data_IF_591867149678
#
_entry.id   IF_591867149678
#
_cell.length_a   1.000
_cell.length_b   1.000
_cell.length_c   1.000
_cell.angle_alpha   90.00
_cell.angle_beta   90.00
_cell.angle_gamma   90.00
#
_symmetry.space_group_name_H-M   'P 1'
#
loop_
_entity.id
_entity.type
_entity.pdbx_description
1 polymer ?
#
# COMPACT_ATOMS: atom_id res chain seq x y z
N UNK A 1 130.82 10.20 -7.30
CA UNK A 1 129.19 9.73 -6.82
C UNK A 1 128.47 11.03 -6.96
N UNK A 2 127.80 11.27 -8.57
CA UNK A 2 126.39 12.09 -9.06
C UNK A 2 126.01 11.63 -9.94
N UNK A 3 125.75 10.49 -9.99
CA UNK A 3 125.02 10.13 -11.16
C UNK A 3 123.65 9.29 -10.91
N UNK A 4 123.50 8.92 -9.44
CA UNK A 4 122.42 7.89 -9.23
C UNK A 4 121.11 8.85 -8.13
N UNK A 5 121.57 10.19 -8.52
CA UNK A 5 120.73 10.83 -7.33
C UNK A 5 119.99 11.60 -8.42
N UNK A 6 119.61 11.51 -9.53
CA UNK A 6 118.65 12.68 -10.64
C UNK A 6 117.07 11.02 -10.67
N UNK A 7 117.54 9.45 -10.93
CA UNK A 7 116.75 9.01 -10.87
C UNK A 7 115.86 8.66 -9.85
N UNK A 8 115.78 8.99 -9.16
CA UNK A 8 114.63 8.81 -7.91
C UNK A 8 113.92 9.82 -8.01
N UNK A 9 114.19 11.54 -8.18
CA UNK A 9 113.27 12.04 -8.67
C UNK A 9 112.32 12.27 -9.27
N UNK A 10 112.72 11.42 -10.70
CA UNK A 10 111.54 11.36 -11.50
C UNK A 10 110.50 10.08 -11.21
N UNK A 11 111.04 8.73 -10.98
CA UNK A 11 110.29 7.91 -10.24
C UNK A 11 109.27 8.28 -8.95
N UNK A 12 109.45 8.76 -8.56
CA UNK A 12 108.80 10.12 -7.28
C UNK A 12 107.45 10.66 -7.87
N UNK A 13 107.80 11.19 -8.94
CA UNK A 13 106.60 12.08 -9.29
C UNK A 13 105.44 11.67 -10.31
N UNK A 14 106.08 10.05 -11.10
CA UNK A 14 104.89 9.42 -11.54
C UNK A 14 104.19 7.99 -10.11
N UNK A 15 104.60 8.74 -9.06
CA UNK A 15 104.02 7.30 -8.33
C UNK A 15 102.82 8.37 -7.41
N UNK A 16 103.16 9.64 -7.86
CA UNK A 16 102.19 10.74 -7.23
C UNK A 16 100.97 11.37 -8.01
N UNK A 17 101.21 10.99 -9.16
CA UNK A 17 99.77 11.10 -10.15
C UNK A 17 99.08 9.90 -9.96
N UNK A 18 99.18 8.84 -9.45
CA UNK A 18 98.21 7.54 -9.63
C UNK A 18 97.11 7.66 -8.19
N UNK A 19 98.15 8.70 -7.40
CA UNK A 19 97.04 8.51 -5.59
C UNK A 19 96.01 9.65 -5.84
N UNK A 20 95.99 10.63 -6.94
CA UNK A 20 95.20 11.87 -6.91
C UNK A 20 93.87 11.99 -7.31
N UNK A 21 94.04 10.62 -8.11
CA UNK A 21 93.07 10.07 -9.31
C UNK A 21 92.05 9.52 -8.90
N UNK A 22 92.26 8.20 -8.52
CA UNK A 22 91.97 6.93 -8.00
C UNK A 22 90.51 7.33 -7.03
N UNK A 23 91.15 8.42 -5.72
CA UNK A 23 89.91 8.69 -5.37
C UNK A 23 89.28 9.02 -5.72
N UNK A 24 89.09 10.09 -6.69
CA UNK A 24 88.00 11.32 -7.61
C UNK A 24 87.44 9.87 -8.28
N UNK A 25 87.82 8.91 -8.95
CA UNK A 25 87.42 7.80 -10.23
C UNK A 25 86.61 7.14 -8.84
N UNK A 26 86.67 6.64 -7.41
CA UNK A 26 86.08 5.88 -6.92
C UNK A 26 85.31 6.92 -6.41
N UNK A 27 84.82 7.76 -5.95
CA UNK A 27 83.78 9.01 -5.55
C UNK A 27 83.17 8.91 -6.85
N UNK A 28 83.69 8.78 -7.81
CA UNK A 28 82.75 9.16 -8.79
C UNK A 28 81.94 8.33 -9.61
N UNK A 29 82.63 6.56 -9.18
CA UNK A 29 82.02 5.41 -9.26
C UNK A 29 81.02 5.31 -7.97
N UNK A 30 81.35 5.58 -6.93
CA UNK A 30 80.50 5.12 -5.62
C UNK A 30 79.20 6.19 -5.97
N UNK A 31 79.56 7.80 -6.45
CA UNK A 31 77.94 8.39 -6.52
C UNK A 31 77.18 8.09 -7.67
N UNK A 32 77.58 7.27 -9.05
CA UNK A 32 77.27 6.35 -9.67
C UNK A 32 76.05 5.35 -9.50
N UNK A 33 77.19 4.35 -8.34
CA UNK A 33 76.21 3.36 -7.96
C UNK A 33 74.86 4.00 -7.27
N UNK A 34 75.37 4.94 -6.47
CA UNK A 34 74.20 5.62 -5.63
C UNK A 34 73.17 6.55 -6.52
N UNK A 35 73.13 6.86 -7.75
CA UNK A 35 72.66 7.52 -8.96
C UNK A 35 71.41 6.42 -9.22
N UNK A 36 72.14 5.12 -9.57
CA UNK A 36 71.49 4.42 -10.04
C UNK A 36 70.85 3.44 -9.06
N UNK A 37 70.94 3.48 -7.74
CA UNK A 37 70.03 2.34 -6.87
C UNK A 37 68.78 3.61 -6.65
N UNK A 38 69.15 4.61 -6.54
CA UNK A 38 68.01 5.91 -6.40
C UNK A 38 67.21 5.65 -7.35
N UNK A 39 67.93 5.74 -8.53
CA UNK A 39 66.79 5.65 -9.73
C UNK A 39 65.90 4.43 -9.93
N UNK A 40 66.53 3.35 -9.24
CA UNK A 40 65.55 1.86 -9.75
C UNK A 40 64.78 2.02 -8.22
N UNK A 41 64.94 2.90 -7.29
CA UNK A 41 64.18 2.53 -6.15
C UNK A 41 62.90 3.71 -6.34
N UNK A 42 63.17 4.60 -7.25
CA UNK A 42 62.03 5.92 -7.88
C UNK A 42 61.39 5.46 -8.86
N UNK A 43 62.32 4.52 -9.69
CA UNK A 43 61.17 3.81 -10.88
C UNK A 43 60.44 2.46 -10.46
N UNK A 44 61.09 2.09 -9.43
CA UNK A 44 59.70 0.68 -8.77
C UNK A 44 58.78 1.47 -8.01
N UNK A 45 58.82 2.66 -7.71
CA UNK A 45 58.25 3.65 -6.40
C UNK A 45 56.87 3.60 -7.74
N UNK A 46 57.86 4.43 -8.99
CA UNK A 46 56.54 4.67 -9.85
C UNK A 46 55.73 3.67 -10.40
N UNK A 47 56.45 2.52 -10.74
CA UNK A 47 55.55 1.61 -10.72
C UNK A 47 54.49 0.79 -10.08
N UNK A 48 54.62 0.79 -8.79
CA UNK A 48 53.97 0.30 -7.19
C UNK A 48 52.89 1.71 -7.93
N UNK A 49 52.89 2.88 -7.87
CA UNK A 49 51.68 3.87 -7.79
C UNK A 49 51.26 3.77 -9.03
N UNK A 50 51.44 3.34 -10.32
CA UNK A 50 50.85 3.07 -11.30
C UNK A 50 50.04 1.69 -11.30
N UNK A 51 50.49 0.89 -10.87
CA UNK A 51 49.25 -0.25 -10.64
C UNK A 51 48.46 -0.07 -9.66
N UNK A 52 48.73 0.97 -8.85
CA UNK A 52 47.62 1.20 -7.39
C UNK A 52 46.54 2.04 -8.17
N UNK A 53 47.12 3.06 -9.01
CA UNK A 53 46.11 3.92 -9.78
C UNK A 53 45.35 3.40 -10.36
N UNK A 54 45.70 2.56 -11.57
CA UNK A 54 45.03 1.53 -12.08
C UNK A 54 43.54 0.49 -11.33
N UNK A 55 44.66 0.41 -10.11
CA UNK A 55 43.28 -0.28 -9.43
C UNK A 55 41.98 -0.13 -8.84
N UNK A 56 42.42 1.47 -8.23
CA UNK A 56 41.60 2.60 -8.49
C UNK A 56 40.78 2.71 -9.21
N UNK A 57 41.25 3.07 -10.47
CA UNK A 57 40.17 2.98 -11.78
C UNK A 57 39.53 2.11 -12.22
N UNK A 58 39.43 1.50 -12.39
CA UNK A 58 39.15 0.00 -12.38
C UNK A 58 37.99 -0.31 -11.17
N UNK A 59 38.16 -0.16 -10.37
CA UNK A 59 37.52 -0.45 -8.72
C UNK A 59 36.16 0.96 -9.12
N UNK A 60 36.94 2.00 -9.92
CA UNK A 60 35.65 3.77 -9.64
C UNK A 60 34.81 2.81 -10.75
N UNK A 61 35.12 2.27 -11.65
CA UNK A 61 34.13 1.89 -12.71
C UNK A 61 33.42 0.80 -12.47
N UNK A 62 33.51 -0.21 -11.26
CA UNK A 62 33.10 -0.94 -11.02
C UNK A 62 31.64 -0.60 -10.02
N UNK A 63 32.12 0.58 -9.43
CA UNK A 63 30.99 1.30 -8.61
C UNK A 63 30.12 1.93 -9.15
N UNK A 64 30.37 2.77 -10.16
CA UNK A 64 29.91 3.37 -11.50
C UNK A 64 28.67 2.47 -12.11
N UNK A 65 28.96 1.21 -12.11
CA UNK A 65 28.12 0.25 -13.01
C UNK A 65 26.81 -0.47 -11.62
N UNK A 66 27.43 -0.53 -10.70
CA UNK A 66 26.58 -1.15 -9.43
C UNK A 66 25.82 0.51 -8.97
N UNK A 67 26.11 1.52 -9.04
CA UNK A 67 25.41 2.60 -8.84
C UNK A 67 24.29 2.60 -9.77
N UNK A 68 25.10 2.66 -11.15
CA UNK A 68 23.49 2.65 -12.18
C UNK A 68 22.65 1.84 -11.79
N UNK A 69 22.85 0.38 -11.52
CA UNK A 69 21.87 -0.80 -11.29
C UNK A 69 20.97 -0.11 -10.39
N UNK A 70 21.64 0.89 -9.22
CA UNK A 70 20.77 1.22 -8.01
C UNK A 70 19.70 1.97 -8.50
N UNK A 71 20.41 3.39 -9.36
CA UNK A 71 20.00 4.21 -10.21
C UNK A 71 18.77 4.22 -11.24
N UNK A 72 18.20 3.23 -11.71
CA UNK A 72 17.89 2.38 -12.80
C UNK A 72 16.36 2.48 -12.45
N UNK A 73 15.40 3.18 -12.51
CA UNK A 73 13.72 3.72 -11.99
C UNK A 73 13.13 2.47 -12.67
N UNK A 74 13.26 1.63 -13.34
CA UNK A 74 12.24 1.13 -14.32
C UNK A 74 12.30 -0.72 -13.69
N UNK A 75 12.87 -0.63 -13.24
CA UNK A 75 13.45 -2.42 -12.09
C UNK A 75 12.32 -2.56 -11.21
N UNK A 76 11.81 -1.33 -10.48
CA UNK A 76 10.91 -1.20 -9.05
C UNK A 76 9.50 -1.49 -9.39
N UNK A 77 9.17 -2.60 -10.81
CA UNK A 77 7.53 -2.73 -10.65
C UNK A 77 7.12 -3.94 -10.33
N UNK A 78 8.27 -4.23 -9.25
CA UNK A 78 7.89 -5.50 -8.20
C UNK A 78 8.51 -5.48 -6.70
N UNK A 79 8.18 -4.93 -6.18
CA UNK A 79 9.31 -4.93 -4.40
C UNK A 79 8.86 -6.10 -3.95
N UNK A 80 10.11 -6.98 -4.19
CA UNK A 80 10.00 -8.41 -3.00
C UNK A 80 11.13 -7.86 -2.28
N UNK A 81 10.40 -7.85 -0.74
CA UNK A 81 11.29 -7.34 0.02
C UNK A 81 12.94 -8.03 0.44
N UNK A 82 13.31 -9.09 -0.64
CA UNK A 82 14.32 -9.22 -1.22
C UNK A 82 15.16 -8.34 -2.11
N UNK A 83 14.69 -7.70 -2.53
CA UNK A 83 15.37 -6.76 -3.39
C UNK A 83 15.85 -5.32 -2.81
N UNK A 84 15.00 -5.06 -1.89
CA UNK A 84 15.20 -3.91 -0.85
C UNK A 84 16.55 -3.89 -0.11
N UNK A 85 16.20 -4.63 0.41
CA UNK A 85 17.35 -5.27 1.63
C UNK A 85 18.93 -5.54 0.57
N UNK A 86 18.97 -6.08 -0.55
CA UNK A 86 20.06 -6.37 -1.45
C UNK A 86 20.39 -4.76 -1.80
N UNK A 87 19.49 -3.96 -1.98
CA UNK A 87 19.74 -2.59 -2.60
C UNK A 87 20.51 -1.69 -1.22
N UNK A 88 20.07 -1.81 0.10
CA UNK A 88 20.65 -1.23 0.95
C UNK A 88 22.06 -1.85 1.21
N UNK A 89 22.15 -3.22 1.19
CA UNK A 89 23.55 -4.18 1.20
C UNK A 89 24.94 -3.81 0.56
N UNK A 90 23.85 -3.22 -0.96
CA UNK A 90 24.80 -2.82 -2.17
C UNK A 90 25.35 -1.39 -1.71
N UNK A 91 24.27 -0.44 -1.36
CA UNK A 91 24.57 0.64 -0.73
C UNK A 91 25.72 0.83 0.41
N UNK A 92 25.84 0.10 1.47
CA UNK A 92 26.34 -0.24 2.45
C UNK A 92 27.87 -0.68 1.67
N UNK A 93 28.11 -2.06 0.86
CA UNK A 93 29.36 -2.49 0.18
C UNK A 93 29.98 -1.49 -0.62
N UNK A 94 29.58 -0.36 -1.49
CA UNK A 94 29.82 0.79 -1.91
C UNK A 94 30.33 2.16 -1.13
N UNK A 95 29.73 2.53 -0.17
CA UNK A 95 30.11 3.12 0.75
C UNK A 95 31.53 3.11 1.55
N UNK A 96 31.90 1.29 1.71
CA UNK A 96 32.80 0.97 2.73
C UNK A 96 33.69 0.89 1.62
N UNK A 97 33.38 0.71 -0.47
CA UNK A 97 34.67 0.31 -0.73
C UNK A 97 35.32 2.10 -0.66
N UNK A 98 34.93 2.77 -1.45
CA UNK A 98 34.89 4.22 -1.67
C UNK A 98 35.55 4.55 -0.45
N UNK A 99 35.28 4.32 1.12
CA UNK A 99 36.37 4.67 2.54
C UNK A 99 37.47 4.38 2.26
N UNK A 100 37.48 2.45 1.72
CA UNK A 100 38.72 1.97 1.68
C UNK A 100 40.02 2.90 0.65
N UNK A 101 39.10 3.09 -0.33
CA UNK A 101 40.34 3.79 -1.99
C UNK A 101 40.34 5.43 -1.06
N UNK A 102 39.40 6.20 -0.70
CA UNK A 102 39.96 6.96 0.15
C UNK A 102 41.15 7.12 1.12
N UNK A 103 41.72 6.36 1.54
CA UNK A 103 42.47 5.72 2.59
C UNK A 103 43.42 5.00 1.58
N UNK A 104 43.57 4.59 0.65
CA UNK A 104 44.72 4.20 -0.68
C UNK A 104 45.13 5.28 -0.85
N UNK A 105 44.17 6.69 -1.56
CA UNK A 105 44.51 7.68 -2.66
C UNK A 105 45.57 8.86 -1.39
N UNK A 106 44.96 8.39 0.38
CA UNK A 106 46.02 9.28 1.02
C UNK A 106 47.21 8.80 1.26
N UNK A 107 47.46 7.22 0.84
CA UNK A 107 48.69 6.44 1.24
C UNK A 107 49.65 6.89 -0.15
N UNK A 108 48.90 6.93 -1.13
CA UNK A 108 49.69 7.21 -2.41
C UNK A 108 49.93 8.85 -2.22
N UNK A 109 49.48 9.60 -1.75
CA UNK A 109 49.85 11.49 -1.43
C UNK A 109 51.09 10.84 -0.74
N UNK A 110 50.85 10.44 0.19
CA UNK A 110 51.79 10.54 1.31
C UNK A 110 53.54 9.66 0.29
N UNK A 111 53.37 8.44 -0.19
CA UNK A 111 54.24 8.35 -0.83
C UNK A 111 55.09 9.07 -1.97
N UNK A 112 54.03 9.60 -2.68
CA UNK A 112 54.25 10.69 -3.79
C UNK A 112 55.00 11.79 -2.99
N UNK A 113 54.61 12.54 -2.10
CA UNK A 113 55.32 13.41 -1.51
C UNK A 113 56.64 13.55 -0.72
N UNK A 114 56.66 12.05 -0.42
CA UNK A 114 58.31 11.50 0.13
C UNK A 114 59.38 11.06 -0.82
N UNK A 115 58.83 10.94 -2.27
CA UNK A 115 59.53 11.06 -3.42
C UNK A 115 60.35 12.20 -3.62
N UNK A 116 61.82 12.17 -4.16
CA UNK A 116 62.38 13.10 -4.34
C UNK A 116 62.18 13.51 -5.57
N UNK A 117 61.12 12.68 -6.96
CA UNK A 117 61.36 12.97 -8.17
C UNK A 117 59.95 13.74 -7.88
N UNK A 118 59.08 14.81 -8.63
CA UNK A 118 57.97 15.44 -9.22
C UNK A 118 57.46 15.11 -10.27
N UNK A 119 56.37 13.68 -10.05
CA UNK A 119 55.37 13.46 -11.27
C UNK A 119 54.26 14.26 -10.92
N UNK A 120 54.36 15.61 -11.69
CA UNK A 120 53.03 16.36 -11.84
C UNK A 120 52.00 15.79 -12.50
N UNK A 121 51.72 14.57 -12.92
CA UNK A 121 50.93 13.74 -13.92
C UNK A 121 50.43 12.97 -12.90
N UNK A 122 50.81 12.12 -11.84
CA UNK A 122 50.06 11.69 -11.02
C UNK A 122 49.67 11.96 -9.83
N UNK A 123 50.36 13.68 -9.22
CA UNK A 123 49.75 14.31 -8.37
C UNK A 123 47.92 14.78 -9.05
N UNK A 124 48.16 15.40 -10.81
CA UNK A 124 46.76 15.52 -11.02
C UNK A 124 45.79 14.45 -10.90
N UNK A 125 46.27 13.31 -11.49
CA UNK A 125 45.50 12.00 -11.22
C UNK A 125 45.31 11.91 -10.18
N UNK A 126 45.76 11.44 -8.90
CA UNK A 126 45.31 11.46 -7.30
C UNK A 126 44.39 12.29 -7.39
N UNK A 127 44.22 13.95 -7.74
CA UNK A 127 43.53 15.06 -7.22
C UNK A 127 41.94 14.32 -8.02
N UNK A 128 42.72 14.43 -8.78
CA UNK A 128 41.09 13.66 -9.93
C UNK A 128 40.23 12.27 -9.35
N UNK A 129 41.17 11.80 -8.93
CA UNK A 129 40.79 10.42 -8.47
C UNK A 129 39.41 10.88 -6.92
N UNK A 130 40.24 11.61 -6.05
CA UNK A 130 39.84 12.47 -5.22
C UNK A 130 38.14 12.58 -5.08
N UNK A 131 38.80 13.89 -6.19
CA UNK A 131 37.69 14.92 -6.52
C UNK A 131 36.01 13.79 -6.79
N UNK A 132 36.59 12.57 -7.83
CA UNK A 132 35.67 11.82 -8.32
C UNK A 132 35.13 10.92 -6.90
N UNK A 133 35.56 10.53 -6.04
CA UNK A 133 35.20 9.82 -5.01
C UNK A 133 34.24 10.73 -3.65
N UNK A 134 34.69 11.48 -3.93
CA UNK A 134 33.71 13.02 -2.73
C UNK A 134 32.79 13.18 -3.94
N UNK A 135 32.62 13.08 -4.75
CA UNK A 135 31.18 13.13 -5.66
C UNK A 135 30.73 12.16 -5.58
N UNK A 136 31.10 10.73 -5.77
CA UNK A 136 30.59 9.48 -5.61
C UNK A 136 29.93 8.96 -4.00
N UNK A 137 30.67 9.99 -2.91
CA UNK A 137 30.09 9.71 -1.78
C UNK A 137 29.29 10.85 -1.19
N UNK A 138 29.25 11.43 -1.92
CA UNK A 138 27.76 12.40 -2.02
C UNK A 138 26.83 12.06 -2.65
N UNK A 139 26.69 11.46 -3.81
CA UNK A 139 25.71 10.58 -4.60
C UNK A 139 25.45 9.38 -3.92
N UNK A 140 25.91 8.79 -2.97
CA UNK A 140 25.35 7.42 -2.80
C UNK A 140 24.80 8.32 -1.10
N UNK A 141 25.55 9.02 -0.76
CA UNK A 141 24.57 9.52 0.30
C UNK A 141 22.86 10.61 -0.16
N UNK A 142 22.97 10.95 -0.49
CA UNK A 142 21.88 11.46 -1.72
C UNK A 142 20.84 10.29 -1.18
N UNK A 143 21.27 9.11 -2.19
CA UNK A 143 20.85 8.22 -3.09
C UNK A 143 19.69 7.12 -1.61
N UNK A 144 20.89 6.63 -0.18
CA UNK A 144 20.76 6.64 0.90
C UNK A 144 19.38 7.38 1.52
N UNK A 145 19.84 8.37 1.63
CA UNK A 145 18.52 9.37 2.48
C UNK A 145 17.14 9.30 1.51
N UNK A 146 17.08 9.65 0.23
CA UNK A 146 15.81 9.11 -0.57
C UNK A 146 15.80 7.85 -0.65
N UNK A 147 16.25 6.78 -0.42
CA UNK A 147 15.45 5.02 -0.53
C UNK A 147 15.19 5.40 1.44
N UNK A 148 15.66 5.79 2.28
CA UNK A 148 15.16 5.67 3.45
C UNK A 148 13.66 6.71 3.71
N UNK A 149 13.65 8.14 3.18
CA UNK A 149 12.32 8.44 2.68
C UNK A 149 11.34 7.40 1.82
N UNK A 150 11.64 7.16 1.14
CA UNK A 150 10.84 6.09 -0.12
C UNK A 150 10.24 4.67 0.89
N UNK A 151 11.18 4.55 1.83
CA UNK A 151 11.00 3.34 2.69
C UNK A 151 9.60 3.66 3.89
N UNK A 152 9.64 5.19 4.26
CA UNK A 152 8.77 5.60 5.55
C UNK A 152 7.61 6.01 4.99
N UNK A 153 7.61 6.29 3.10
CA UNK A 153 6.49 6.82 2.32
C UNK A 153 5.52 5.08 2.36
N UNK A 154 5.96 4.14 1.91
CA UNK A 154 5.51 2.46 1.48
C UNK A 154 5.10 2.70 2.42
N UNK A 155 5.57 2.35 4.17
CA UNK A 155 5.29 2.20 5.11
C UNK A 155 4.07 2.90 5.57
N UNK A 156 4.10 4.22 5.40
CA UNK A 156 2.43 5.31 5.05
C UNK A 156 1.53 4.46 4.83
N UNK A 157 1.88 4.28 3.35
CA UNK A 157 1.00 3.70 2.39
C UNK A 157 0.31 2.13 2.77
N UNK A 158 1.25 1.64 3.20
CA UNK A 158 0.80 0.33 3.31
C UNK A 158 -0.30 0.13 4.77
N UNK A 159 -0.07 1.13 5.68
CA UNK A 159 -1.10 1.02 6.55
C UNK A 159 -2.08 2.44 6.30
N UNK A 160 -2.09 2.90 5.12
CA UNK A 160 -3.26 3.50 4.63
C UNK A 160 -4.27 2.55 3.86
N UNK A 161 -3.58 1.90 3.23
CA UNK A 161 -4.54 0.42 2.46
C UNK A 161 -4.82 -0.09 3.29
N UNK A 162 -4.22 -0.51 4.79
CA UNK A 162 -4.87 -1.36 5.63
C UNK A 162 -6.14 -0.76 6.48
N UNK A 163 -5.84 0.46 6.36
CA UNK A 163 -7.02 1.46 7.74
C UNK A 163 -8.31 1.17 6.02
N UNK A 164 -8.12 1.59 4.72
CA UNK A 164 -9.15 1.86 3.94
C UNK A 164 -9.63 -0.23 3.67
N UNK A 165 -9.03 -1.05 3.95
CA UNK A 165 -9.48 -2.33 3.55
C UNK A 165 -10.59 -2.42 5.29
N UNK A 166 -10.12 -1.88 6.63
CA UNK A 166 -10.85 -1.96 7.46
C UNK A 166 -12.45 -1.24 7.07
N UNK A 167 -12.14 0.16 7.04
CA UNK A 167 -13.12 0.97 6.41
C UNK A 167 -14.13 0.47 5.84
N UNK A 168 -13.55 -0.37 4.35
CA UNK A 168 -14.70 -0.82 3.50
C UNK A 168 -15.38 -2.00 3.97
N UNK A 169 -14.49 -2.67 4.56
CA UNK A 169 -15.22 -4.65 5.50
C UNK A 169 -15.95 -3.55 6.39
N UNK A 170 -16.21 -2.63 7.38
CA UNK A 170 -17.45 -2.10 8.22
C UNK A 170 -18.43 -1.50 7.24
N UNK A 171 -18.10 -0.85 6.75
CA UNK A 171 -19.59 -0.52 5.43
C UNK A 171 -19.75 -1.33 4.35
N UNK A 172 -19.00 -2.28 4.42
CA UNK A 172 -20.13 -3.60 3.83
C UNK A 172 -20.91 -4.01 4.68
N UNK A 173 -20.53 -4.27 5.94
CA UNK A 173 -21.13 -4.80 7.12
C UNK A 173 -22.39 -3.70 7.46
N UNK A 174 -22.55 -2.77 8.25
CA UNK A 174 -23.38 -1.82 7.24
C UNK A 174 -24.16 -2.02 6.55
N UNK A 175 -23.96 -1.96 5.44
CA UNK A 175 -24.56 -1.66 4.30
C UNK A 175 -25.89 -2.93 4.70
N UNK A 176 -25.15 -4.05 4.84
CA UNK A 176 -25.73 -5.24 4.80
C UNK A 176 -26.67 -5.47 6.24
N UNK A 177 -26.81 -4.76 6.95
CA UNK A 177 -27.95 -4.54 8.06
C UNK A 177 -28.48 -3.66 8.13
N UNK A 178 -28.52 -2.15 7.55
CA UNK A 178 -29.43 -1.24 7.04
C UNK A 178 -30.12 -2.15 5.58
N UNK A 179 -29.54 -2.82 4.78
CA UNK A 179 -30.66 -3.58 3.62
C UNK A 179 -31.75 -4.71 4.43
N UNK A 180 -30.69 -5.54 5.74
CA UNK A 180 -31.77 -6.19 6.20
C UNK A 180 -32.91 -5.65 7.15
N UNK A 181 -33.23 -4.87 7.79
CA UNK A 181 -33.47 -3.64 8.53
C UNK A 181 -34.76 -2.98 7.59
N UNK A 182 -34.30 -2.62 6.39
CA UNK A 182 -35.52 -1.99 5.56
C UNK A 182 -36.09 -3.09 5.30
N UNK A 183 -35.82 -4.24 4.45
CA UNK A 183 -36.20 -5.26 4.28
C UNK A 183 -37.61 -5.59 5.32
N UNK A 184 -37.08 -5.87 6.57
CA UNK A 184 -37.75 -6.20 7.77
C UNK A 184 -39.26 -5.32 7.42
N UNK A 185 -38.37 -3.81 8.08
CA UNK A 185 -39.66 -2.56 7.89
C UNK A 185 -40.51 -2.43 6.75
N UNK A 186 -40.28 -3.17 5.71
CA UNK A 186 -40.73 -3.10 4.49
C UNK A 186 -42.11 -3.80 4.07
N UNK A 187 -41.23 -5.58 4.90
CA UNK A 187 -42.27 -6.29 5.27
C UNK A 187 -43.47 -6.52 5.93
N UNK A 188 -42.72 -5.66 7.08
CA UNK A 188 -43.88 -5.18 8.18
C UNK A 188 -44.97 -4.28 8.05
N UNK A 189 -44.59 -2.93 7.03
CA UNK A 189 -45.22 -1.62 6.31
C UNK A 189 -46.45 -2.75 5.26
N UNK A 190 -45.68 -3.85 4.76
CA UNK A 190 -47.25 -4.63 3.60
C UNK A 190 -47.54 -5.52 4.36
N UNK A 191 -47.40 -5.88 5.34
CA UNK A 191 -48.22 -6.65 6.34
C UNK A 191 -49.44 -6.20 6.93
N UNK A 192 -49.00 -4.72 7.40
CA UNK A 192 -49.86 -4.00 8.17
C UNK A 192 -50.84 -3.32 7.11
N UNK A 193 -50.50 -2.40 5.51
CA UNK A 193 -50.99 -1.99 5.14
C UNK A 193 -52.47 -3.58 4.29
N UNK A 194 -52.18 -4.21 4.53
CA UNK A 194 -52.64 -5.08 3.38
C UNK A 194 -53.57 -5.87 4.75
N UNK A 195 -53.63 -5.86 5.71
CA UNK A 195 -54.32 -6.61 6.72
C UNK A 195 -55.52 -5.69 6.90
N UNK A 196 -56.76 -6.86 6.88
CA UNK A 196 -58.27 -6.13 6.91
C UNK A 196 -58.69 -6.96 7.72
N UNK A 197 -59.81 -6.62 8.34
CA UNK A 197 -60.59 -7.28 9.51
C UNK A 197 -62.21 -7.48 9.24
N UNK A 198 -62.60 -8.80 9.58
CA UNK A 198 -64.03 -8.83 9.12
C UNK A 198 -64.48 -9.81 10.31
N UNK A 199 -66.01 -9.25 10.62
CA UNK A 199 -66.87 -9.86 11.29
C UNK A 199 -68.08 -10.89 11.18
N UNK A 200 -68.42 -12.05 11.59
CA UNK A 200 -69.55 -12.54 11.28
C UNK A 200 -70.61 -12.83 13.08
N UNK A 201 -71.91 -12.27 12.75
CA UNK A 201 -72.75 -12.80 13.88
C UNK A 201 -74.00 -12.21 13.24
N UNK A 202 -74.99 -12.47 14.33
CA UNK A 202 -76.49 -12.45 14.48
C UNK A 202 -76.68 -10.80 14.73
N UNK A 203 -77.25 -10.21 14.45
CA UNK A 203 -77.89 -9.01 14.80
C UNK A 203 -77.95 -8.48 16.29
N UNK A 204 -78.44 -9.78 17.42
CA UNK A 204 -77.96 -9.43 18.60
C UNK A 204 -76.39 -9.32 19.00
N UNK A 205 -75.57 -10.20 18.84
CA UNK A 205 -73.97 -10.57 18.92
C UNK A 205 -73.67 -8.95 18.65
N UNK A 206 -73.79 -8.68 17.05
CA UNK A 206 -73.31 -7.68 16.56
C UNK A 206 -73.44 -6.33 17.41
N UNK A 207 -74.99 -6.35 18.07
CA UNK A 207 -75.38 -4.72 18.25
C UNK A 207 -74.75 -5.13 20.27
N UNK A 208 -74.41 -6.17 20.88
CA UNK A 208 -74.36 -6.44 22.37
C UNK A 208 -72.54 -6.05 22.37
N UNK A 209 -71.73 -6.11 21.29
CA UNK A 209 -70.41 -5.84 21.06
C UNK A 209 -70.58 -4.65 20.77
N UNK A 210 -71.12 -3.68 20.55
CA UNK A 210 -71.17 -2.00 19.93
C UNK A 210 -70.77 -2.45 18.42
N UNK A 211 -70.86 -3.11 17.46
CA UNK A 211 -70.29 -3.26 16.17
C UNK A 211 -71.41 -2.72 15.11
N UNK A 212 -72.46 -2.74 15.45
CA UNK A 212 -74.04 -2.27 14.94
C UNK A 212 -74.31 -1.46 15.90
N UNK A 213 -74.69 0.20 15.64
CA UNK A 213 -75.61 0.89 16.70
C UNK A 213 -76.77 1.35 15.73
N UNK A 214 -77.48 1.41 16.45
CA UNK A 214 -79.03 1.50 16.21
C UNK A 214 -79.52 2.88 16.10
N UNK A 215 -79.75 3.52 14.86
CA UNK A 215 -79.89 5.00 15.00
C UNK A 215 -81.19 5.04 15.01
N UNK A 216 -81.86 6.22 15.34
CA UNK A 216 -83.21 6.38 15.73
C UNK A 216 -83.80 6.75 14.41
N UNK A 217 -83.35 6.89 13.68
CA UNK A 217 -83.78 7.97 11.65
C UNK A 217 -82.99 7.62 11.04
N UNK A 218 -82.30 6.33 10.77
CA UNK A 218 -81.28 5.89 9.33
C UNK A 218 -80.99 4.49 9.68
N UNK A 219 -79.99 3.85 8.09
CA UNK A 219 -79.30 2.77 8.22
C UNK A 219 -78.50 2.54 9.43
N UNK A 220 -78.25 1.46 10.35
CA UNK A 220 -77.65 0.74 11.09
C UNK A 220 -75.95 1.27 10.28
N UNK A 221 -75.21 1.97 11.18
CA UNK A 221 -73.61 2.45 10.69
C UNK A 221 -72.96 1.40 11.38
N UNK A 222 -71.71 1.42 11.06
CA UNK A 222 -70.48 0.19 11.80
C UNK A 222 -69.82 1.36 13.09
N UNK A 223 -69.47 1.16 13.81
CA UNK A 223 -69.18 1.98 14.70
C UNK A 223 -67.22 2.17 14.14
N UNK A 224 -67.46 3.79 14.14
CA UNK A 224 -65.15 3.66 13.81
C UNK A 224 -65.18 4.19 15.01
N UNK A 225 -64.20 3.91 15.79
CA UNK A 225 -63.80 4.09 17.07
C UNK A 225 -63.39 2.91 18.13
N UNK A 226 -64.56 2.56 19.10
CA UNK A 226 -64.45 1.74 20.39
C UNK A 226 -64.94 0.39 19.75
N UNK A 227 -65.08 -0.34 18.85
CA UNK A 227 -65.94 -1.48 18.93
C UNK A 227 -64.71 -2.58 19.59
N UNK A 228 -64.80 -3.65 19.87
CA UNK A 228 -64.32 -5.09 20.24
C UNK A 228 -63.70 -5.08 19.38
N UNK A 229 -62.47 -5.29 19.10
CA UNK A 229 -61.25 -5.14 17.53
C UNK A 229 -61.20 -6.68 18.09
N UNK A 230 -61.27 -7.29 18.85
CA UNK A 230 -61.10 -8.74 19.45
C UNK A 230 -62.38 -9.83 19.14
N UNK A 231 -63.53 -9.27 18.14
CA UNK A 231 -64.58 -9.85 17.87
C UNK A 231 -64.12 -9.83 16.18
N UNK A 232 -63.31 -8.84 15.60
CA UNK A 232 -62.82 -8.97 14.12
C UNK A 232 -61.84 -10.23 14.02
N UNK A 233 -61.97 -10.96 12.86
CA UNK A 233 -60.64 -11.84 12.40
C UNK A 233 -60.20 -10.69 11.61
N UNK A 234 -58.40 -10.28 11.84
CA UNK A 234 -57.63 -9.99 11.25
C UNK A 234 -57.27 -10.63 9.67
N UNK A 235 -56.89 -10.82 8.61
CA UNK A 235 -56.50 -11.40 7.65
C UNK A 235 -55.85 -10.40 6.73
N UNK A 236 -54.87 -11.46 5.70
CA UNK A 236 -54.57 -10.08 4.28
C UNK A 236 -55.54 -10.60 3.54
N UNK A 237 -55.87 -9.38 2.98
CA UNK A 237 -56.73 -8.67 2.12
C UNK A 237 -56.64 -9.78 0.55
N UNK A 238 -55.13 -9.78 -0.10
CA UNK A 238 -54.51 -10.62 -0.72
C UNK A 238 -55.09 -11.89 -1.11
N UNK A 239 -54.80 -12.70 0.18
CA UNK A 239 -55.56 -13.84 0.32
C UNK A 239 -56.77 -14.15 1.05
N UNK A 240 -57.82 -13.75 1.42
CA UNK A 240 -58.68 -13.15 1.46
C UNK A 240 -59.96 -13.71 -0.16
N UNK A 241 -60.05 -14.36 -0.03
CA UNK A 241 -61.02 -14.66 -1.42
C UNK A 241 -62.53 -15.20 -1.17
N UNK A 242 -63.01 -15.76 -0.33
CA UNK A 242 -63.77 -16.40 0.36
C UNK A 242 -64.09 -16.20 2.08
N UNK A 243 -65.82 -16.24 2.52
CA UNK A 243 -65.62 -16.00 3.44
C UNK A 243 -66.97 -16.53 3.94
N UNK A 244 -66.84 -18.24 4.59
CA UNK A 244 -68.05 -18.82 4.68
C UNK A 244 -68.70 -18.30 5.95
N UNK A 245 -70.08 -18.05 5.53
CA UNK A 245 -71.28 -17.44 6.70
C UNK A 245 -71.77 -18.30 7.74
N UNK A 246 -71.72 -20.11 7.46
CA UNK A 246 -71.79 -20.83 8.03
C UNK A 246 -73.48 -21.00 8.70
N UNK A 247 -74.35 -20.21 7.80
CA UNK A 247 -75.39 -19.62 7.72
C UNK A 247 -76.46 -19.67 6.60
N UNK A 248 -77.39 -20.17 5.97
CA UNK A 248 -78.69 -19.90 5.18
C UNK A 248 -78.73 -18.55 4.67
N UNK A 249 -78.75 -17.67 5.62
CA UNK A 249 -79.10 -15.94 5.76
C UNK A 249 -78.11 -15.48 6.08
N UNK A 250 -77.08 -14.68 4.79
CA UNK A 250 -75.85 -13.59 5.17
C UNK A 250 -76.67 -12.16 4.22
N UNK A 251 -76.00 -11.27 5.11
CA UNK A 251 -75.96 -9.92 4.36
C UNK A 251 -75.36 -9.26 5.34
N UNK A 252 -73.90 -8.29 3.92
CA UNK A 252 -72.99 -7.12 4.07
C UNK A 252 -74.09 -6.08 4.74
N UNK A 253 -73.17 -5.71 6.09
CA UNK A 253 -73.74 -4.75 6.97
C UNK A 253 -73.02 -3.21 6.50
N UNK A 254 -71.58 -3.55 5.40
CA UNK A 254 -70.60 -2.40 5.45
C UNK A 254 -71.03 -2.42 3.76
N UNK A 255 -70.68 -0.82 3.72
CA UNK A 255 -70.72 -0.27 1.97
C UNK A 255 -70.05 -0.87 0.92
N UNK A 256 -69.49 -1.89 0.28
CA UNK A 256 -68.62 -2.68 0.30
C UNK A 256 -69.02 -2.46 -1.74
N UNK A 257 -68.64 -2.54 -2.49
CA UNK A 257 -69.15 -1.95 -3.70
C UNK A 257 -70.21 -3.59 -4.28
N UNK A 258 -70.92 -3.52 -5.00
CA UNK A 258 -71.77 -4.61 -5.39
C UNK A 258 -71.04 -5.43 -6.48
N UNK A 259 -70.18 -4.45 -6.61
CA UNK A 259 -69.34 -5.41 -8.27
C UNK A 259 -67.81 -6.16 -7.75
N UNK A 260 -67.61 -5.80 -6.83
CA UNK A 260 -66.77 -6.47 -5.42
C UNK A 260 -66.65 -7.66 -5.19
N UNK A 261 -68.13 -8.11 -4.91
CA UNK A 261 -68.16 -9.14 -4.12
C UNK A 261 -69.58 -10.01 -4.67
N UNK A 262 -69.90 -11.69 -4.72
CA UNK A 262 -71.01 -12.27 -4.83
C UNK A 262 -71.49 -13.04 -3.46
N UNK A 263 -72.57 -13.77 -3.34
CA UNK A 263 -72.88 -14.40 -2.27
C UNK A 263 -73.35 -15.31 -2.82
N UNK A 264 -73.02 -16.34 -2.58
CA UNK A 264 -72.88 -17.78 -3.44
C UNK A 264 -73.63 -18.65 -2.42
N UNK A 265 -74.50 -19.60 -3.15
CA UNK A 265 -74.96 -20.65 -2.33
C UNK A 265 -73.94 -22.42 -2.06
N UNK A 266 -73.57 -22.36 -1.32
CA UNK A 266 -72.78 -23.65 -1.10
C UNK A 266 -73.14 -24.74 0.24
N UNK A 267 -73.85 -25.79 -0.65
CA UNK A 267 -74.66 -26.67 0.31
C UNK A 267 -75.63 -25.87 1.55
N UNK A 268 -75.31 -26.22 2.75
CA UNK A 268 -76.69 -25.34 3.73
C UNK A 268 -75.80 -24.31 3.98
N UNK A 269 -75.21 -23.38 3.35
CA UNK A 269 -74.57 -22.08 3.99
C UNK A 269 -74.93 -20.80 2.49
N UNK A 270 -74.17 -19.89 2.91
CA UNK A 270 -74.03 -18.49 1.64
C UNK A 270 -72.49 -18.19 2.45
N UNK A 271 -71.98 -18.17 0.83
CA UNK A 271 -70.13 -17.75 1.10
C UNK A 271 -70.15 -16.36 0.49
N UNK A 272 -69.91 -15.45 1.03
CA UNK A 272 -69.67 -14.15 0.61
C UNK A 272 -68.37 -14.37 -0.29
N UNK A 273 -67.82 -13.99 -1.50
CA UNK A 273 -66.79 -14.65 -2.33
C UNK A 273 -66.63 -13.30 -3.24
N UNK A 274 -65.16 -12.84 -2.86
CA UNK A 274 -64.81 -11.65 -3.25
C UNK A 274 -64.19 -11.81 -4.91
N UNK A 275 -64.46 -11.26 -5.56
CA UNK A 275 -64.25 -10.87 -6.60
C UNK A 275 -63.34 -9.70 -7.10
N UNK A 276 -63.07 -8.86 -6.69
CA UNK A 276 -62.19 -8.27 -6.61
C UNK A 276 -61.72 -7.04 -4.97
N UNK A 277 -60.47 -7.81 -4.51
CA UNK A 277 -60.19 -7.61 -3.80
C UNK A 277 -60.11 -5.69 -3.11
N UNK A 278 -59.15 -5.42 -4.48
CA UNK A 278 -58.79 -3.81 -4.32
C UNK A 278 -59.95 -3.15 -4.19
N UNK A 279 -61.24 -3.26 -4.72
CA UNK A 279 -62.24 -2.65 -4.78
C UNK A 279 -62.97 -3.04 -3.59
N UNK A 280 -63.05 -4.00 -3.39
CA UNK A 280 -63.69 -4.71 -2.13
C UNK A 280 -63.32 -3.41 -0.87
N UNK A 281 -62.32 -3.48 -0.37
CA UNK A 281 -61.28 -2.82 0.53
C UNK A 281 -61.13 -1.48 0.55
N UNK A 282 -61.84 -0.81 -0.42
CA UNK A 282 -61.30 0.57 -0.99
C UNK A 282 -61.93 1.47 0.06
N UNK A 283 -63.32 1.01 0.19
CA UNK A 283 -63.99 2.44 1.30
C UNK A 283 -63.59 1.33 2.47
N UNK A 284 -63.75 0.85 3.24
CA UNK A 284 -63.24 0.34 4.46
C UNK A 284 -62.61 -0.67 4.50
N UNK A 285 -61.48 -0.95 5.34
CA UNK A 285 -60.31 -2.03 6.09
C UNK A 285 -61.34 -2.75 6.82
N UNK A 286 -62.63 -2.86 7.20
CA UNK A 286 -63.49 -3.61 8.70
C UNK A 286 -64.86 -3.95 7.57
N UNK A 287 -65.25 -4.96 7.48
CA UNK A 287 -66.25 -5.62 6.96
C UNK A 287 -66.83 -6.43 8.05
N UNK A 288 -68.67 -6.37 8.29
CA UNK A 288 -69.31 -6.90 8.92
C UNK A 288 -70.79 -7.74 8.18
N UNK A 289 -70.88 -8.75 8.60
CA UNK A 289 -71.69 -9.30 7.79
C UNK A 289 -72.39 -9.98 8.60
N UNK A 290 -73.82 -9.67 8.62
CA UNK A 290 -75.16 -10.10 9.44
C UNK A 290 -75.38 -11.57 9.14
N UNK A 291 -75.47 -12.26 10.04
CA UNK A 291 -75.94 -13.94 10.01
C UNK A 291 -77.61 -14.33 10.73
N UNK A 292 -78.72 -15.08 9.99
CA UNK A 292 -80.43 -15.12 10.71
C UNK A 292 -79.64 -16.49 11.20
#
# INVERSE_FOLDING_TARGET
>A
MKKSLSFVAIAAAIGLLTSCGGDKLRMAEENNDQLRDDLRATLATQDSLLVLVNDISEGMNQIKDMEKIISTPGALTGESASRREQVKNDMIAIQQALQERRQRLEELEATLASTKGNNATLTRTIQNLKSQIAEQQTEIASLSNQLEAAHIRISELDQTVADLNTTVDSLHSNIETVREDARTEIARAEASANTVYYALGTNKELKDRGILEKKFLGRTHVLEGDFDRAYFTATDRRTLTTIPTHSNKAKLMTDQPKESYTIETQGDQKVVVITNPALFWEKSKFLVIKVD
#
